data_IF_756781145784
#
_entry.id   IF_756781145784
#
_cell.length_a   1.000
_cell.length_b   1.000
_cell.length_c   1.000
_cell.angle_alpha   90.00
_cell.angle_beta   90.00
_cell.angle_gamma   90.00
#
_symmetry.space_group_name_H-M   'P 1'
#
loop_
_entity.id
_entity.type
_entity.pdbx_description
1 polymer ?
#
# COMPACT_ATOMS: atom_id res chain seq x y z
N UNK A 1 -4.29 -1.49 -57.48
CA UNK A 1 -4.81 -0.75 -59.01
C UNK A 1 -3.99 -0.80 -59.76
N UNK A 2 -3.74 -2.50 -60.46
CA UNK A 2 -2.96 -2.90 -62.07
C UNK A 2 -3.84 -4.04 -62.08
N UNK A 3 -4.19 -3.89 -63.82
CA UNK A 3 -5.12 -4.84 -64.10
C UNK A 3 -4.78 -6.11 -64.67
N UNK A 4 -5.97 -7.12 -64.43
CA UNK A 4 -5.09 -8.34 -64.67
C UNK A 4 -4.29 -8.42 -65.82
N UNK A 5 -3.17 -9.28 -66.06
CA UNK A 5 -2.95 -9.61 -67.27
C UNK A 5 -3.25 -9.93 -68.03
N UNK A 6 -3.92 -9.57 -68.93
CA UNK A 6 -4.65 -10.11 -70.63
C UNK A 6 -5.09 -11.69 -70.67
N UNK A 7 -6.22 -12.41 -69.84
CA UNK A 7 -5.64 -14.18 -69.78
C UNK A 7 -5.34 -14.63 -71.14
N UNK A 8 -5.25 -14.00 -72.18
CA UNK A 8 -4.55 -14.62 -73.16
C UNK A 8 -2.88 -14.71 -73.56
N UNK A 9 -2.63 -13.95 -72.54
CA UNK A 9 -0.70 -14.04 -72.31
C UNK A 9 -0.55 -15.09 -71.41
N UNK A 10 -1.40 -15.43 -70.52
CA UNK A 10 -1.02 -16.68 -69.19
C UNK A 10 -1.55 -17.84 -69.91
N UNK A 11 -2.42 -17.59 -71.23
CA UNK A 11 -3.09 -19.20 -71.65
C UNK A 11 -2.08 -19.11 -72.44
N UNK A 12 -1.40 -18.38 -73.34
CA UNK A 12 -0.34 -18.74 -74.32
C UNK A 12 1.06 -18.72 -73.91
N UNK A 13 1.75 -18.31 -72.74
CA UNK A 13 2.52 -19.27 -72.20
C UNK A 13 2.63 -20.83 -71.54
N UNK A 14 1.05 -20.49 -70.98
CA UNK A 14 0.80 -22.34 -70.71
C UNK A 14 0.81 -23.05 -71.74
N UNK A 15 0.07 -22.72 -72.93
CA UNK A 15 0.19 -22.98 -74.05
C UNK A 15 1.69 -23.71 -74.63
N UNK A 16 2.44 -22.55 -74.76
CA UNK A 16 3.72 -22.91 -74.74
C UNK A 16 4.04 -23.97 -74.35
N UNK A 17 4.37 -23.71 -73.08
CA UNK A 17 4.41 -24.77 -72.01
C UNK A 17 3.68 -26.22 -72.08
N UNK A 18 2.38 -26.46 -72.37
CA UNK A 18 1.77 -27.58 -72.33
C UNK A 18 2.18 -28.15 -74.07
N UNK A 19 2.74 -27.91 -75.44
CA UNK A 19 2.60 -28.31 -76.42
C UNK A 19 3.91 -28.76 -77.13
N UNK A 20 5.29 -27.89 -76.15
CA UNK A 20 6.42 -27.89 -76.51
C UNK A 20 6.77 -26.81 -77.54
N UNK A 21 7.58 -26.04 -77.02
CA UNK A 21 8.64 -25.31 -77.83
C UNK A 21 8.47 -25.24 -79.43
N UNK A 22 9.20 -26.01 -80.01
CA UNK A 22 9.47 -27.34 -81.06
C UNK A 22 8.36 -26.83 -82.10
N UNK A 23 7.14 -27.64 -81.22
CA UNK A 23 5.78 -27.86 -82.39
C UNK A 23 5.09 -26.62 -82.33
N UNK A 24 5.09 -26.07 -81.85
CA UNK A 24 4.49 -24.57 -81.49
C UNK A 24 5.14 -23.68 -82.25
N UNK A 25 6.55 -23.86 -82.66
CA UNK A 25 7.20 -22.21 -83.47
C UNK A 25 7.42 -23.18 -84.83
N UNK A 26 7.28 -24.53 -85.00
CA UNK A 26 6.79 -24.76 -86.29
C UNK A 26 5.40 -24.21 -86.97
N UNK A 27 4.63 -24.33 -86.08
CA UNK A 27 2.57 -24.19 -86.62
C UNK A 27 2.85 -22.54 -86.75
N UNK A 28 3.53 -21.58 -85.69
CA UNK A 28 3.48 -20.14 -85.95
C UNK A 28 4.50 -19.72 -87.23
N UNK A 29 5.68 -20.51 -87.38
CA UNK A 29 6.27 -20.20 -88.91
C UNK A 29 5.92 -20.94 -89.97
N UNK A 30 5.08 -21.96 -90.17
CA UNK A 30 4.08 -22.33 -90.88
C UNK A 30 3.41 -20.79 -91.59
N UNK A 31 2.50 -20.43 -90.26
CA UNK A 31 1.29 -19.52 -90.11
C UNK A 31 1.86 -18.11 -90.84
N UNK A 32 2.92 -17.50 -90.06
CA UNK A 32 3.70 -16.09 -90.56
C UNK A 32 4.29 -16.57 -91.53
N UNK A 33 4.50 -17.54 -93.04
CA UNK A 33 4.90 -17.59 -93.91
C UNK A 33 3.52 -17.39 -94.73
N UNK A 34 2.86 -18.23 -94.16
CA UNK A 34 1.18 -17.78 -94.85
C UNK A 34 0.91 -16.74 -94.95
N UNK A 35 0.71 -16.06 -93.78
CA UNK A 35 0.09 -14.54 -93.89
C UNK A 35 1.43 -13.78 -94.72
N UNK A 36 2.30 -14.11 -94.59
CA UNK A 36 3.10 -13.07 -95.29
C UNK A 36 3.02 -13.03 -96.67
N UNK A 37 2.87 -14.25 -96.98
CA UNK A 37 2.24 -14.55 -98.87
C UNK A 37 1.23 -14.10 -98.81
N UNK A 38 -0.14 -14.12 -98.08
CA UNK A 38 -1.44 -13.61 -98.44
C UNK A 38 -1.28 -12.28 -98.47
N UNK A 39 -0.52 -11.36 -97.56
CA UNK A 39 -0.40 -10.06 -97.90
C UNK A 39 0.41 -9.49 -98.89
N UNK A 40 1.55 -9.84 -99.16
CA UNK A 40 2.02 -9.60 -100.81
C UNK A 40 1.04 -9.77 -101.39
N UNK A 41 0.41 -11.03 -101.63
CA UNK A 41 -0.71 -11.33 -102.60
C UNK A 41 -2.06 -10.37 -102.60
N UNK A 42 -2.06 -9.66 -101.72
CA UNK A 42 -3.20 -9.15 -101.48
C UNK A 42 -2.89 -7.58 -101.60
N UNK A 43 -1.39 -7.55 -101.34
CA UNK A 43 -1.15 -5.96 -101.70
C UNK A 43 -0.58 -5.72 -103.31
N UNK A 44 -0.39 -6.82 -103.68
CA UNK A 44 -0.28 -6.97 -105.40
C UNK A 44 -1.70 -7.29 -106.61
N UNK A 45 -2.80 -7.46 -105.37
CA UNK A 45 -3.78 -7.35 -106.40
C UNK A 45 -4.95 -6.47 -106.15
N UNK A 46 -4.44 -5.41 -105.09
CA UNK A 46 -4.97 -4.09 -104.43
C UNK A 46 -4.23 -2.98 -105.53
N UNK A 47 -2.96 -2.92 -105.39
CA UNK A 47 -1.98 -1.94 -106.19
C UNK A 47 -2.27 -2.05 -107.77
N UNK A 48 -1.48 -2.93 -107.66
CA UNK A 48 -1.51 -3.61 -109.61
C UNK A 48 -1.86 -4.51 -110.45
N UNK A 49 -3.22 -5.01 -110.22
CA UNK A 49 -4.45 -5.17 -110.52
C UNK A 49 -4.27 -7.19 -111.23
N UNK A 50 -3.13 -7.27 -110.74
CA UNK A 50 -2.13 -8.99 -111.30
C UNK A 50 -1.23 -9.35 -110.16
N UNK A 51 -1.02 -10.63 -109.50
CA UNK A 51 -0.05 -11.41 -109.05
C UNK A 51 1.34 -11.52 -109.94
N UNK A 52 2.10 -10.44 -108.95
CA UNK A 52 3.60 -10.81 -109.27
C UNK A 52 4.21 -11.74 -108.59
N UNK A 53 4.39 -13.15 -109.27
CA UNK A 53 5.25 -14.51 -108.14
C UNK A 53 6.32 -14.02 -107.87
N UNK A 54 7.10 -13.16 -108.53
CA UNK A 54 8.55 -12.80 -107.91
C UNK A 54 8.66 -12.42 -106.43
N UNK A 55 7.71 -11.41 -106.55
CA UNK A 55 7.97 -10.90 -104.66
C UNK A 55 7.15 -11.90 -103.57
N UNK A 56 6.28 -12.49 -104.46
CA UNK A 56 5.99 -13.88 -103.44
C UNK A 56 6.75 -14.39 -102.77
N UNK A 57 7.40 -15.08 -103.96
CA UNK A 57 9.14 -15.94 -103.24
C UNK A 57 9.66 -15.33 -102.62
N UNK A 58 9.88 -14.35 -102.81
CA UNK A 58 10.75 -13.13 -102.22
C UNK A 58 10.36 -13.42 -100.56
N UNK A 59 8.87 -12.63 -100.41
CA UNK A 59 8.34 -12.66 -99.38
C UNK A 59 8.92 -14.16 -98.34
N UNK A 60 8.32 -14.81 -99.33
CA UNK A 60 8.37 -16.53 -98.41
C UNK A 60 9.91 -16.77 -98.26
N UNK A 61 10.66 -16.26 -98.65
CA UNK A 61 12.31 -16.87 -98.42
C UNK A 61 12.54 -15.63 -97.19
N UNK A 62 12.46 -14.59 -97.08
CA UNK A 62 12.98 -13.90 -96.34
C UNK A 62 11.97 -13.49 -95.12
N UNK A 63 10.37 -14.04 -94.91
CA UNK A 63 9.67 -15.08 -93.75
C UNK A 63 10.86 -16.50 -93.04
N UNK A 64 10.88 -16.86 -94.25
CA UNK A 64 11.62 -18.18 -94.17
C UNK A 64 12.92 -18.43 -93.40
N UNK A 65 13.46 -17.18 -93.41
CA UNK A 65 15.05 -17.00 -92.99
C UNK A 65 15.02 -15.93 -91.43
N UNK A 66 14.03 -15.29 -91.54
CA UNK A 66 14.06 -14.07 -90.25
C UNK A 66 12.88 -14.68 -89.28
N UNK A 67 12.02 -14.87 -89.81
CA UNK A 67 10.67 -16.19 -89.19
C UNK A 67 11.06 -16.89 -88.02
N UNK A 68 12.02 -17.82 -87.57
CA UNK A 68 12.42 -18.49 -86.38
C UNK A 68 13.09 -17.47 -85.71
N UNK A 69 13.94 -16.87 -85.88
CA UNK A 69 14.95 -15.77 -85.08
C UNK A 69 13.68 -15.33 -84.42
N UNK A 70 12.60 -14.35 -84.97
CA UNK A 70 11.49 -13.28 -84.26
C UNK A 70 10.29 -13.83 -83.40
N UNK A 71 10.35 -15.30 -83.99
CA UNK A 71 9.17 -16.28 -82.77
C UNK A 71 10.36 -16.82 -81.60
N UNK A 72 11.23 -17.24 -81.83
CA UNK A 72 12.34 -17.31 -80.80
C UNK A 72 12.29 -16.21 -79.49
N UNK A 73 13.20 -14.73 -80.10
CA UNK A 73 12.63 -13.70 -79.76
C UNK A 73 11.34 -13.43 -78.56
N UNK A 74 10.14 -13.41 -79.34
CA UNK A 74 9.12 -13.18 -79.17
C UNK A 74 8.51 -14.65 -77.93
N UNK A 75 8.94 -16.06 -77.86
CA UNK A 75 8.67 -16.65 -76.85
C UNK A 75 9.08 -16.13 -75.78
N UNK A 76 10.80 -15.47 -75.76
CA UNK A 76 12.12 -15.51 -74.69
C UNK A 76 11.06 -14.54 -74.14
N UNK A 77 10.55 -13.78 -74.69
CA UNK A 77 9.75 -12.24 -73.64
C UNK A 77 8.84 -12.69 -73.60
N UNK A 78 7.68 -13.18 -73.87
CA UNK A 78 6.36 -13.81 -73.39
C UNK A 78 6.90 -14.26 -71.85
N UNK A 79 7.85 -15.56 -72.42
CA UNK A 79 8.27 -16.63 -71.07
C UNK A 79 8.87 -15.70 -70.03
N UNK A 80 9.76 -14.50 -70.16
CA UNK A 80 10.27 -13.57 -68.68
C UNK A 80 9.48 -12.88 -68.46
N UNK A 81 8.26 -12.28 -69.48
CA UNK A 81 7.41 -11.21 -68.72
C UNK A 81 6.19 -12.49 -68.24
N UNK A 82 5.91 -13.62 -68.06
CA UNK A 82 5.21 -14.34 -67.79
C UNK A 82 5.64 -14.74 -65.86
N UNK A 83 7.57 -14.78 -66.02
CA UNK A 83 8.31 -15.31 -64.94
C UNK A 83 8.24 -13.81 -64.04
N UNK A 84 8.73 -12.69 -64.80
CA UNK A 84 8.56 -11.44 -64.10
C UNK A 84 7.34 -11.00 -63.36
N UNK A 85 6.60 -11.31 -63.93
CA UNK A 85 5.17 -11.28 -63.59
C UNK A 85 4.57 -12.36 -62.34
N UNK A 86 4.76 -13.23 -62.39
CA UNK A 86 4.76 -14.45 -61.31
C UNK A 86 5.58 -13.93 -59.78
N UNK A 87 6.94 -13.72 -60.00
CA UNK A 87 7.56 -12.97 -58.85
C UNK A 87 6.66 -12.10 -58.40
N UNK A 88 6.83 -10.90 -59.44
CA UNK A 88 6.07 -9.55 -58.66
C UNK A 88 4.52 -10.32 -57.61
N UNK A 89 3.95 -10.71 -58.52
CA UNK A 89 2.68 -11.35 -57.68
C UNK A 89 2.98 -12.03 -56.19
N UNK A 90 4.14 -12.84 -55.99
CA UNK A 90 4.33 -13.63 -55.19
C UNK A 90 4.75 -12.92 -53.91
N UNK A 91 5.77 -11.37 -54.34
CA UNK A 91 6.65 -10.79 -53.65
C UNK A 91 5.24 -9.57 -53.00
N UNK A 92 4.38 -9.30 -53.92
CA UNK A 92 3.26 -8.37 -53.04
C UNK A 92 2.63 -8.97 -52.14
N UNK A 93 2.17 -10.49 -52.77
CA UNK A 93 1.95 -11.67 -51.52
C UNK A 93 2.18 -11.18 -50.47
N UNK A 94 3.58 -11.66 -50.57
CA UNK A 94 4.58 -11.84 -49.00
C UNK A 94 4.16 -10.52 -48.13
N UNK A 95 4.07 -8.93 -48.86
CA UNK A 95 3.99 -7.81 -48.06
C UNK A 95 2.96 -7.64 -47.59
N UNK A 96 1.90 -8.51 -48.34
CA UNK A 96 0.55 -8.56 -47.61
C UNK A 96 0.53 -8.85 -46.72
N UNK A 97 0.86 -10.32 -46.44
CA UNK A 97 1.00 -11.08 -45.10
C UNK A 97 1.63 -10.67 -43.97
N UNK A 98 2.91 -10.14 -44.31
CA UNK A 98 3.90 -9.52 -43.27
C UNK A 98 2.99 -7.93 -42.98
N UNK A 99 2.80 -7.47 -43.49
CA UNK A 99 1.69 -6.38 -43.17
C UNK A 99 0.78 -6.65 -42.25
N UNK A 100 -0.22 -7.57 -42.80
CA UNK A 100 -1.31 -8.24 -41.68
C UNK A 100 -0.79 -8.79 -40.28
N UNK A 101 0.37 -9.82 -40.48
CA UNK A 101 1.38 -10.14 -39.61
C UNK A 101 1.73 -9.01 -38.42
N UNK A 102 2.18 -7.72 -38.87
CA UNK A 102 2.34 -6.39 -38.01
C UNK A 102 1.49 -6.05 -37.50
N UNK A 103 0.17 -6.03 -38.32
CA UNK A 103 -1.01 -5.22 -37.81
C UNK A 103 -1.32 -5.66 -36.72
N UNK A 104 -1.54 -7.44 -36.75
CA UNK A 104 -2.37 -8.44 -35.92
C UNK A 104 -1.28 -8.28 -34.56
N UNK A 105 -0.05 -7.93 -34.86
CA UNK A 105 1.11 -7.92 -33.42
C UNK A 105 0.90 -6.63 -32.87
N UNK A 106 0.47 -5.17 -33.59
CA UNK A 106 0.05 -4.15 -32.95
C UNK A 106 -0.89 -4.38 -32.47
N UNK A 107 -1.90 -4.86 -32.62
CA UNK A 107 -3.03 -4.70 -32.15
C UNK A 107 -3.00 -5.50 -30.48
N UNK A 108 -2.56 -7.09 -30.76
CA UNK A 108 -2.06 -7.46 -29.57
C UNK A 108 -1.15 -6.71 -28.57
N UNK A 109 -0.28 -6.26 -28.90
CA UNK A 109 0.43 -4.95 -27.83
C UNK A 109 -0.17 -3.89 -27.54
N UNK A 110 -0.87 -3.34 -28.20
CA UNK A 110 -1.82 -2.41 -27.75
C UNK A 110 -2.95 -2.72 -26.74
N UNK A 111 -3.38 -3.92 -27.44
CA UNK A 111 -4.01 -4.59 -25.95
C UNK A 111 -3.62 -4.65 -24.70
N UNK A 112 -2.54 -5.05 -24.60
CA UNK A 112 -1.05 -5.76 -23.73
C UNK A 112 -1.02 -4.31 -22.88
N UNK A 113 -0.74 -2.97 -23.78
CA UNK A 113 -0.21 -1.97 -22.83
C UNK A 113 -1.48 -1.58 -22.14
N UNK A 114 -3.03 -1.26 -23.23
CA UNK A 114 -4.40 -0.57 -22.16
C UNK A 114 -4.50 -1.53 -21.13
N UNK A 115 -4.45 -3.21 -20.81
CA UNK A 115 -4.69 -4.08 -19.39
C UNK A 115 -3.37 -3.32 -18.80
N UNK A 116 -1.88 -3.35 -18.94
CA UNK A 116 -0.76 -2.78 -17.95
C UNK A 116 -1.24 -1.41 -17.87
N UNK A 117 -2.07 -0.69 -18.41
CA UNK A 117 -2.42 0.73 -18.22
C UNK A 117 -3.66 0.60 -16.78
N UNK A 118 -4.22 0.12 -17.48
CA UNK A 118 -5.59 -0.09 -16.21
C UNK A 118 -4.89 -0.65 -15.05
N UNK A 119 -4.34 -1.63 -14.72
CA UNK A 119 -3.52 -2.29 -13.90
C UNK A 119 -3.24 -1.66 -13.22
N UNK A 120 -1.72 -0.74 -13.77
CA UNK A 120 -0.93 0.53 -12.99
C UNK A 120 -1.94 1.82 -12.35
N UNK A 121 -3.39 1.77 -13.19
CA UNK A 121 -3.91 3.06 -12.55
C UNK A 121 -4.61 2.30 -11.26
N UNK A 122 -5.29 1.43 -11.10
CA UNK A 122 -5.90 0.40 -9.71
C UNK A 122 -4.62 0.45 -8.94
N UNK A 123 -3.69 -0.17 -9.27
CA UNK A 123 -2.32 -0.33 -8.01
C UNK A 123 -2.45 1.52 -7.80
N UNK A 124 -1.89 2.36 -8.22
CA UNK A 124 -1.67 3.61 -7.67
C UNK A 124 -3.13 4.36 -6.92
N UNK A 125 -4.19 4.05 -7.56
CA UNK A 125 -5.26 4.30 -6.55
C UNK A 125 -5.32 3.77 -5.61
N UNK A 126 -5.11 2.48 -4.99
CA UNK A 126 -5.26 1.36 -3.93
C UNK A 126 -3.79 2.09 -2.71
N UNK A 127 -2.95 2.62 -4.17
CA UNK A 127 -1.24 3.11 -3.04
C UNK A 127 -1.88 4.82 -2.51
N UNK A 128 -2.71 5.46 -3.41
CA UNK A 128 -2.95 6.43 -2.55
C UNK A 128 -4.02 6.17 -1.51
N UNK A 129 -5.04 5.67 -1.29
CA UNK A 129 -6.24 5.50 -0.44
C UNK A 129 -5.39 4.65 0.63
N UNK A 130 -4.56 3.92 0.71
CA UNK A 130 -3.39 3.45 1.55
C UNK A 130 -2.81 4.13 2.52
N UNK A 131 -1.99 5.78 1.80
CA UNK A 131 -1.34 6.41 1.95
C UNK A 131 -2.15 7.19 2.81
N UNK A 132 -3.63 7.49 2.62
CA UNK A 132 -4.18 8.24 3.05
C UNK A 132 -4.70 7.50 4.72
N UNK A 133 -5.11 6.35 4.56
CA UNK A 133 -5.24 6.05 6.18
C UNK A 133 -4.29 5.63 6.77
N UNK A 134 -2.87 5.33 6.03
CA UNK A 134 -1.63 5.34 7.41
C UNK A 134 -1.64 6.66 8.17
N UNK A 135 -1.84 7.89 7.05
CA UNK A 135 -1.56 9.65 7.74
C UNK A 135 -2.76 9.16 8.82
N UNK A 136 -3.85 9.59 8.10
CA UNK A 136 -4.96 9.35 9.34
C UNK A 136 -4.92 8.85 10.75
N UNK A 137 -4.04 7.22 10.44
CA UNK A 137 -4.07 6.41 11.96
C UNK A 137 -2.95 7.15 12.49
N UNK A 138 -1.72 7.53 11.33
CA UNK A 138 -0.43 7.95 12.46
C UNK A 138 -0.38 9.60 13.15
N UNK A 139 -1.54 10.14 12.56
CA UNK A 139 -1.93 11.45 13.44
C UNK A 139 -2.90 11.12 14.36
N UNK A 140 -3.88 10.36 14.67
CA UNK A 140 -4.45 9.89 15.68
C UNK A 140 -3.92 9.13 16.32
N UNK A 141 -2.74 8.12 16.10
CA UNK A 141 -1.27 7.92 17.58
C UNK A 141 -0.82 8.54 18.20
N UNK A 142 -0.27 9.77 16.97
CA UNK A 142 0.47 10.91 17.72
C UNK A 142 0.08 11.64 18.65
N UNK A 143 -1.29 11.72 18.28
CA UNK A 143 -2.10 12.60 19.64
C UNK A 143 -2.35 11.83 20.53
N UNK A 144 -3.22 10.18 20.51
CA UNK A 144 -2.78 9.78 21.36
C UNK A 144 -1.39 9.54 22.44
N UNK A 145 -0.52 9.50 21.79
CA UNK A 145 0.63 9.57 22.76
C UNK A 145 0.75 10.78 23.24
N UNK A 146 0.38 11.91 22.47
CA UNK A 146 0.79 13.62 23.49
C UNK A 146 -0.25 13.67 24.82
N UNK A 147 -1.11 12.97 24.63
CA UNK A 147 -2.46 12.80 25.67
C UNK A 147 -1.90 12.05 26.45
N UNK A 148 -1.34 10.94 26.28
CA UNK A 148 -0.70 10.01 27.10
C UNK A 148 0.65 10.44 28.06
N UNK A 149 1.44 10.85 27.26
CA UNK A 149 2.65 11.79 27.79
C UNK A 149 2.32 13.25 28.81
N UNK A 150 1.06 13.63 27.96
CA UNK A 150 0.11 14.83 29.52
C UNK A 150 -0.07 14.47 30.66
N UNK A 151 -1.51 13.18 30.51
CA UNK A 151 -1.91 12.98 31.81
C UNK A 151 -0.33 12.52 32.61
N UNK A 152 0.60 11.63 31.86
CA UNK A 152 1.67 10.85 32.77
C UNK A 152 2.28 11.71 33.57
N UNK A 153 3.16 13.47 32.79
CA UNK A 153 3.29 13.94 33.08
C UNK A 153 2.76 15.32 34.43
N UNK A 154 1.19 15.53 34.02
CA UNK A 154 0.18 16.09 35.14
C UNK A 154 0.66 15.04 36.50
N UNK A 155 0.02 13.54 36.24
CA UNK A 155 0.42 12.71 37.82
C UNK A 155 2.05 12.33 38.23
N UNK A 156 2.80 12.58 37.37
CA UNK A 156 4.36 12.80 38.18
C UNK A 156 4.30 14.04 38.45
N UNK A 157 3.57 14.96 38.08
CA UNK A 157 4.04 16.47 38.49
C UNK A 157 3.84 16.41 40.03
N UNK A 158 2.46 15.56 40.42
CA UNK A 158 1.69 15.81 41.70
C UNK A 158 2.41 16.16 43.16
N UNK A 159 2.30 16.75 44.06
CA UNK A 159 2.78 16.34 45.55
C UNK A 159 2.00 15.71 46.18
N UNK A 160 0.80 14.81 45.26
CA UNK A 160 0.11 14.01 46.53
C UNK A 160 0.67 12.87 45.77
N UNK A 161 0.68 11.66 46.41
CA UNK A 161 0.88 10.23 45.98
C UNK A 161 -0.17 9.82 45.13
N UNK A 162 0.27 9.02 44.35
CA UNK A 162 -0.84 8.65 42.94
C UNK A 162 -0.42 6.65 42.74
N UNK A 163 -1.70 6.09 42.84
CA UNK A 163 -0.81 4.88 42.84
C UNK A 163 -2.54 4.17 41.98
N UNK A 164 -2.43 3.32 41.50
CA UNK A 164 -3.46 2.33 40.73
C UNK A 164 -3.30 0.83 41.02
N UNK A 165 -4.15 0.27 41.60
CA UNK A 165 -3.91 -1.15 41.87
C UNK A 165 -5.02 -1.64 41.21
N UNK A 166 -4.57 -2.94 40.12
CA UNK A 166 -5.66 -3.81 39.53
C UNK A 166 -6.83 -4.50 40.28
N UNK A 167 -7.67 -4.93 39.08
CA UNK A 167 -8.80 -6.01 39.68
C UNK A 167 -8.29 -7.01 40.70
N UNK A 168 -7.20 -7.44 40.68
CA UNK A 168 -6.55 -8.53 41.33
C UNK A 168 -5.78 -8.13 42.73
N UNK A 169 -6.03 -6.19 42.93
CA UNK A 169 -4.98 -5.62 44.28
C UNK A 169 -3.75 -5.46 44.18
N UNK A 170 -3.06 -5.82 42.69
CA UNK A 170 -1.74 -5.96 42.43
C UNK A 170 -1.60 -4.47 42.42
N UNK A 171 -0.15 -3.64 42.33
CA UNK A 171 0.23 -2.32 41.77
C UNK A 171 0.33 -2.54 40.26
N UNK A 172 -0.59 -1.73 39.57
CA UNK A 172 -0.45 -1.82 38.10
C UNK A 172 0.44 -0.15 37.43
N UNK A 173 -0.10 1.16 38.33
CA UNK A 173 0.64 1.85 38.16
C UNK A 173 1.11 3.31 39.11
N UNK A 174 1.92 3.80 39.30
CA UNK A 174 2.15 4.68 40.41
C UNK A 174 2.86 5.56 40.06
N UNK A 175 2.70 6.92 40.50
CA UNK A 175 3.37 8.29 40.23
C UNK A 175 4.85 8.36 40.63
N UNK A 176 5.91 9.30 40.33
CA UNK A 176 6.92 9.92 40.96
C UNK A 176 6.95 9.85 42.30
N UNK A 177 6.11 10.35 43.22
CA UNK A 177 6.19 11.01 44.71
C UNK A 177 5.86 9.59 45.18
N UNK A 178 5.12 8.45 45.10
CA UNK A 178 4.48 7.44 45.19
C UNK A 178 6.12 6.49 45.23
N UNK A 179 7.27 6.37 44.37
CA UNK A 179 8.33 5.98 44.39
C UNK A 179 9.33 6.74 45.09
N UNK A 180 9.20 8.08 45.48
CA UNK A 180 9.83 8.61 46.30
C UNK A 180 10.14 8.56 47.94
N UNK A 181 8.49 8.30 48.09
CA UNK A 181 8.00 7.70 49.86
C UNK A 181 8.64 6.54 49.85
N UNK A 182 8.03 5.73 49.08
CA UNK A 182 8.86 4.11 49.17
C UNK A 182 9.65 3.85 49.08
N UNK A 183 11.00 5.00 48.49
CA UNK A 183 11.94 4.23 47.64
C UNK A 183 12.65 3.06 47.36
N UNK A 184 11.59 2.97 46.30
CA UNK A 184 11.57 2.03 45.70
C UNK A 184 11.06 2.62 44.20
N UNK A 185 11.63 2.31 42.76
CA UNK A 185 11.36 2.15 41.58
C UNK A 185 10.24 1.86 41.35
N UNK A 186 9.24 2.27 39.87
CA UNK A 186 8.05 1.65 40.06
C UNK A 186 8.24 0.42 39.43
N UNK A 187 9.25 -0.47 38.59
CA UNK A 187 9.71 -1.65 38.31
C UNK A 187 9.89 -2.39 39.16
N UNK A 188 9.82 -2.54 40.72
CA UNK A 188 10.36 -2.96 41.39
C UNK A 188 8.66 -3.12 42.57
N UNK A 189 8.03 -2.38 41.75
CA UNK A 189 6.51 -2.12 42.86
C UNK A 189 5.64 -2.37 42.19
N UNK A 190 5.09 -2.30 40.67
CA UNK A 190 4.25 -2.66 39.62
C UNK A 190 4.46 -4.37 39.42
N UNK A 191 3.45 -4.76 39.73
CA UNK A 191 3.00 -6.20 39.79
C UNK A 191 2.77 -6.96 41.25
N UNK A 192 3.57 -6.19 42.28
CA UNK A 192 3.49 -6.73 43.66
C UNK A 192 2.38 -6.75 44.79
N UNK A 193 2.13 -7.13 45.43
CA UNK A 193 1.10 -6.76 46.57
C UNK A 193 1.59 -6.18 47.57
N UNK A 194 -0.07 -5.24 48.18
CA UNK A 194 0.28 -4.46 49.29
C UNK A 194 1.53 -4.98 50.30
N UNK A 195 1.35 -6.83 50.83
CA UNK A 195 1.82 -7.27 51.52
C UNK A 195 3.28 -8.00 51.22
N UNK A 196 3.62 -7.30 49.88
CA UNK A 196 5.19 -7.27 49.81
C UNK A 196 6.09 -6.16 49.84
N UNK A 197 5.13 -5.08 50.14
CA UNK A 197 6.01 -3.84 49.91
C UNK A 197 5.70 -3.17 51.00
N UNK A 198 4.76 -3.32 51.98
CA UNK A 198 4.17 -2.37 53.27
C UNK A 198 4.37 -3.19 54.69
N UNK A 199 4.87 -3.10 55.36
CA UNK A 199 4.40 -3.69 56.70
C UNK A 199 2.99 -4.62 56.93
N UNK A 200 3.35 -5.34 57.67
CA UNK A 200 2.30 -6.24 58.27
C UNK A 200 0.76 -5.97 58.30
N UNK A 201 0.96 -5.10 59.55
CA UNK A 201 0.12 -4.33 59.62
C UNK A 201 -1.06 -3.46 58.64
N UNK A 202 0.21 -2.42 58.31
CA UNK A 202 -0.14 -1.58 57.17
C UNK A 202 -0.38 -2.07 55.97
N UNK A 203 -0.15 -3.95 55.59
CA UNK A 203 -0.24 -4.24 54.19
C UNK A 203 -2.18 -4.87 54.31
N UNK A 204 -1.98 -5.11 55.99
CA UNK A 204 -3.87 -5.52 56.24
C UNK A 204 -4.47 -4.63 56.22
N UNK A 205 -4.56 -3.21 56.51
CA UNK A 205 -5.41 -1.98 56.42
C UNK A 205 -5.39 -1.22 55.06
N UNK A 206 -4.74 -1.80 54.62
CA UNK A 206 -4.59 -1.61 52.72
C UNK A 206 -5.50 -2.16 52.43
N UNK A 207 -5.51 -3.59 52.57
CA UNK A 207 -6.31 -4.88 52.23
C UNK A 207 -7.77 -4.64 52.38
N UNK A 208 -7.99 -4.73 53.64
CA UNK A 208 -9.03 -4.26 54.32
C UNK A 208 -9.96 -3.43 53.64
N UNK A 209 -9.39 -2.07 53.83
CA UNK A 209 -9.91 -0.65 53.43
C UNK A 209 -10.09 -0.63 51.66
N UNK A 210 -9.28 -1.82 51.24
CA UNK A 210 -9.88 -2.22 49.43
C UNK A 210 -10.97 -2.97 49.43
N UNK A 211 -11.00 -3.71 50.00
CA UNK A 211 -12.14 -4.79 49.86
C UNK A 211 -13.11 -3.78 50.54
N UNK A 212 -13.26 -3.49 51.16
CA UNK A 212 -14.93 -2.42 51.56
C UNK A 212 -14.91 -1.29 50.31
N UNK A 213 -13.83 -0.75 49.83
CA UNK A 213 -14.40 0.12 48.44
C UNK A 213 -14.92 -0.66 47.43
N UNK A 214 -14.47 -2.22 47.18
CA UNK A 214 -14.66 -3.05 45.95
C UNK A 214 -16.37 -3.52 46.24
N UNK A 215 -16.40 -3.91 47.99
CA UNK A 215 -18.02 -4.25 48.13
C UNK A 215 -18.46 -2.97 48.15
N UNK A 216 -18.75 -2.06 48.76
CA UNK A 216 -19.60 -0.87 48.93
C UNK A 216 -18.89 0.11 47.72
N UNK A 217 -19.35 0.48 46.62
CA UNK A 217 -18.18 1.24 45.98
C UNK A 217 -18.49 3.11 45.78
N UNK A 218 -17.91 3.55 47.24
CA UNK A 218 -18.04 4.74 47.53
C UNK A 218 -16.32 5.05 47.92
N UNK A 219 -16.31 6.20 47.50
CA UNK A 219 -15.18 6.48 47.88
C UNK A 219 -14.93 6.33 49.57
N UNK A 220 -13.49 6.18 49.73
CA UNK A 220 -13.23 6.08 51.20
C UNK A 220 -12.11 7.18 51.46
N UNK A 221 -11.94 7.92 52.74
CA UNK A 221 -10.71 8.80 53.01
C UNK A 221 -10.28 8.67 54.61
N UNK A 222 -9.54 8.19 54.37
CA UNK A 222 -8.52 7.75 56.36
C UNK A 222 -7.09 8.53 56.24
N UNK A 223 -7.12 9.26 57.51
CA UNK A 223 -5.66 9.20 58.31
C UNK A 223 -4.75 7.97 57.95
N UNK A 224 -3.83 7.86 57.57
CA UNK A 224 -2.82 6.77 57.77
C UNK A 224 -1.57 7.39 58.50
N UNK A 225 -1.08 6.16 59.16
CA UNK A 225 0.17 6.77 59.47
C UNK A 225 1.50 6.00 58.64
N UNK A 226 2.06 6.30 58.32
CA UNK A 226 3.49 5.35 57.29
C UNK A 226 4.82 5.80 57.98
N UNK A 227 5.47 4.68 58.33
CA UNK A 227 6.85 4.90 59.11
C UNK A 227 7.49 4.52 58.18
N UNK A 228 8.45 5.13 57.75
CA UNK A 228 9.89 4.96 56.67
C UNK A 228 10.63 3.93 57.73
N UNK A 229 11.86 3.42 57.18
CA UNK A 229 13.21 2.74 57.24
C UNK A 229 13.34 3.07 57.91
N UNK A 230 13.76 4.34 57.72
CA UNK A 230 15.04 5.45 58.82
C UNK A 230 13.92 5.67 59.85
N UNK A 231 13.06 5.50 60.20
CA UNK A 231 11.78 5.63 61.46
C UNK A 231 11.33 7.15 61.66
N UNK A 232 11.29 7.81 60.35
CA UNK A 232 10.36 9.08 60.08
C UNK A 232 9.28 8.67 59.86
N UNK A 233 8.13 9.10 60.90
CA UNK A 233 6.71 8.99 60.90
C UNK A 233 5.80 10.07 60.11
N UNK A 234 5.60 9.52 58.70
CA UNK A 234 4.56 10.40 58.07
C UNK A 234 3.67 10.33 58.28
N UNK A 235 2.53 11.34 57.80
CA UNK A 235 0.72 10.95 58.36
C UNK A 235 0.26 11.72 56.92
N UNK A 236 -0.51 10.73 55.91
CA UNK A 236 -1.15 10.69 54.98
C UNK A 236 -2.55 10.90 55.03
N UNK A 237 -3.37 11.68 54.39
CA UNK A 237 -4.46 11.07 54.11
C UNK A 237 -4.67 10.68 52.88
N UNK A 238 -5.20 9.39 53.05
CA UNK A 238 -5.12 8.53 52.16
C UNK A 238 -7.16 8.53 51.34
N UNK A 239 -6.99 8.98 50.27
CA UNK A 239 -8.38 8.94 49.46
C UNK A 239 -8.57 7.64 48.44
N UNK A 240 -9.12 6.70 48.85
CA UNK A 240 -9.32 5.81 47.80
C UNK A 240 -10.62 5.77 46.93
N UNK A 241 -10.33 5.36 45.89
CA UNK A 241 -11.64 5.09 44.81
C UNK A 241 -11.53 4.04 43.99
N UNK A 242 -13.03 3.37 43.89
CA UNK A 242 -13.43 2.54 42.83
C UNK A 242 -13.26 2.95 41.47
N UNK A 243 -12.34 2.22 40.39
CA UNK A 243 -11.86 2.46 39.09
C UNK A 243 -13.30 1.19 37.93
N UNK A 244 -13.80 2.10 37.29
CA UNK A 244 -14.94 1.84 36.45
C UNK A 244 -14.49 1.67 34.93
N UNK A 245 -14.71 0.68 34.14
CA UNK A 245 -14.31 0.44 32.56
C UNK A 245 -15.65 1.55 32.07
N UNK A 246 -15.54 1.77 30.75
CA UNK A 246 -17.19 2.44 29.88
C UNK A 246 -18.15 1.47 30.02
N UNK A 247 -17.87 0.13 30.50
CA UNK A 247 -18.88 -0.57 31.05
C UNK A 247 -19.85 -0.71 32.54
N UNK A 248 -19.15 0.36 32.85
CA UNK A 248 -19.56 0.21 34.86
C UNK A 248 -18.30 -1.13 35.68
N UNK A 249 -18.21 -1.78 34.62
CA UNK A 249 -17.13 -3.04 35.28
C UNK A 249 -16.30 -2.49 36.26
N UNK A 250 -15.72 -2.88 37.56
CA UNK A 250 -14.58 -2.64 38.26
C UNK A 250 -13.76 -3.00 37.64
N UNK A 251 -12.98 -2.66 37.42
CA UNK A 251 -11.19 -2.92 36.71
C UNK A 251 -9.88 -2.47 38.09
N UNK A 252 -10.74 -2.18 38.84
CA UNK A 252 -9.33 -1.52 40.18
C UNK A 252 -9.58 -0.38 40.95
N UNK A 253 -8.43 0.24 41.88
CA UNK A 253 -8.61 1.03 42.51
C UNK A 253 -7.19 2.21 42.59
N UNK A 254 -8.19 3.20 42.95
CA UNK A 254 -6.84 4.44 42.40
C UNK A 254 -6.68 5.04 43.95
N UNK A 255 -5.95 5.59 44.30
CA UNK A 255 -5.34 5.46 45.82
C UNK A 255 -4.17 7.10 45.38
N UNK A 256 -4.80 8.36 46.19
CA UNK A 256 -4.47 9.09 46.33
C UNK A 256 -4.11 9.35 48.02
N UNK A 257 -3.03 10.26 47.99
CA UNK A 257 -2.52 10.28 49.54
C UNK A 257 -1.68 11.58 49.36
N UNK A 258 -2.24 12.42 50.21
CA UNK A 258 -2.04 13.81 50.18
C UNK A 258 -0.98 14.05 51.87
N UNK A 259 0.21 14.25 51.86
CA UNK A 259 0.95 14.49 52.91
C UNK A 259 0.30 15.71 53.89
N UNK A 260 -0.06 15.21 54.74
CA UNK A 260 -0.49 16.29 56.03
C UNK A 260 0.30 16.27 57.47
N UNK A 261 1.28 15.70 57.44
CA UNK A 261 2.45 15.46 58.49
C UNK A 261 2.80 16.69 59.07
N UNK A 262 2.67 18.22 57.97
CA UNK A 262 2.89 19.32 58.60
C UNK A 262 2.06 19.48 59.33
N UNK A 263 0.44 19.71 59.26
CA UNK A 263 -0.73 19.38 59.99
C UNK A 263 -0.83 18.95 61.26
N UNK A 264 -0.62 17.66 61.11
CA UNK A 264 -0.29 16.81 62.15
C UNK A 264 0.20 17.35 63.25
N UNK A 265 1.93 17.59 63.25
CA UNK A 265 2.66 17.78 63.90
C UNK A 265 2.89 19.43 64.38
N UNK A 266 1.82 20.58 63.90
CA UNK A 266 1.57 21.60 64.15
C UNK A 266 0.17 21.60 65.56
N UNK A 267 -0.52 20.37 64.82
CA UNK A 267 -1.96 19.79 65.75
C UNK A 267 -1.21 19.43 67.52
N UNK A 268 -0.03 18.45 66.95
CA UNK A 268 -0.03 18.07 68.27
C UNK A 268 1.01 19.09 69.36
N UNK A 269 1.63 19.73 68.60
CA UNK A 269 2.41 20.91 69.14
C UNK A 269 1.77 21.72 69.41
N UNK A 270 0.25 22.31 68.92
CA UNK A 270 -0.78 22.99 69.89
C UNK A 270 -1.22 22.40 71.09
N UNK A 271 -1.62 21.04 70.87
CA UNK A 271 -2.32 20.39 71.99
C UNK A 271 -1.25 20.16 73.12
N UNK A 272 -0.17 20.01 73.36
CA UNK A 272 0.96 20.06 74.22
C UNK A 272 0.87 21.41 74.56
N UNK A 273 1.02 22.48 73.96
CA UNK A 273 1.03 23.79 74.86
C UNK A 273 -0.19 24.28 75.52
N UNK A 274 -1.42 23.17 74.87
CA UNK A 274 -2.62 23.68 75.53
C UNK A 274 -2.17 22.90 76.76
N UNK A 275 -2.42 21.84 76.79
CA UNK A 275 -1.93 21.09 78.33
C UNK A 275 -0.92 21.43 78.97
N UNK A 276 0.27 21.77 78.89
CA UNK A 276 1.37 22.89 79.66
C UNK A 276 0.80 23.98 80.21
N UNK A 277 -0.24 24.65 79.49
CA UNK A 277 -0.25 26.07 80.15
C UNK A 277 -1.78 25.45 80.81
N UNK A 278 -2.25 24.11 80.97
CA UNK A 278 -3.18 23.59 81.80
C UNK A 278 -2.69 23.54 82.96
N UNK A 279 -1.81 22.45 83.09
CA UNK A 279 -0.98 21.49 84.52
C UNK A 279 -0.41 23.63 85.01
N UNK A 280 -0.20 24.05 84.16
CA UNK A 280 0.72 25.76 84.86
C UNK A 280 -0.28 26.59 85.63
N UNK A 281 -1.17 26.76 85.25
CA UNK A 281 -2.54 26.96 85.66
C UNK A 281 -3.17 26.28 87.05
N UNK A 282 -2.89 25.31 87.03
CA UNK A 282 -3.63 24.24 88.35
C UNK A 282 -2.29 24.50 89.18
N UNK A 283 -0.72 24.34 88.45
CA UNK A 283 0.21 24.03 89.92
C UNK A 283 -0.01 25.53 90.43
N UNK A 284 0.01 27.07 89.80
CA UNK A 284 0.06 28.64 90.19
C UNK A 284 -1.34 28.29 91.09
N UNK A 285 -2.78 28.05 91.10
CA UNK A 285 -3.88 28.02 92.04
C UNK A 285 -3.60 27.03 93.15
N UNK A 286 -2.54 26.38 92.95
CA UNK A 286 -2.59 25.11 94.10
C UNK A 286 -1.68 25.56 95.38
N UNK A 287 -0.63 26.28 94.46
CA UNK A 287 0.41 26.84 95.07
C UNK A 287 -0.40 28.70 95.63
N UNK A 288 -1.13 29.06 95.22
CA UNK A 288 -1.56 30.31 95.95
C UNK A 288 -2.69 30.15 96.73
N UNK A 289 -3.54 28.93 96.99
CA UNK A 289 -4.67 28.53 97.78
C UNK A 289 -4.22 28.06 99.16
N UNK A 290 -3.06 27.67 99.09
CA UNK A 290 -1.93 26.95 99.99
C UNK A 290 -1.98 27.91 100.92
N UNK A 291 -1.11 29.27 100.88
CA UNK A 291 -1.11 30.26 101.89
C UNK A 291 -2.53 31.33 101.74
N UNK A 292 -2.98 31.15 101.45
CA UNK A 292 -4.21 31.89 101.40
C UNK A 292 -5.31 31.19 102.52
N UNK A 293 -5.50 29.40 102.27
CA UNK A 293 -6.28 29.09 102.92
C UNK A 293 -5.21 29.18 104.93
N UNK A 294 -4.03 29.36 104.81
CA UNK A 294 -3.56 29.76 106.05
C UNK A 294 -3.56 31.32 106.42
N UNK A 295 -4.26 32.12 106.02
CA UNK A 295 -4.69 33.59 106.32
C UNK A 295 -5.92 33.93 105.88
N UNK A 296 -6.84 32.97 105.35
CA UNK A 296 -8.26 32.95 105.64
C UNK A 296 -8.76 31.84 106.40
N UNK A 297 -8.07 30.52 107.03
CA UNK A 297 -8.58 29.99 107.61
C UNK A 297 -7.70 30.38 109.18
N UNK A 298 -8.65 31.42 109.40
CA UNK A 298 -9.37 32.06 111.14
C UNK A 298 -10.55 32.26 110.93
#
# INVERSE_FOLDING_TARGET
MQGPVHPQVKAFASWIRAWGKLKLALICQLLFVLCAALLTACYGIVVGNSVDWALIKGSVLVSAVFGPLFIAFLFYLVLHLDAALSYLEDSAHQERLLNEGMQDNIRQLNFEIEERKKAFQAKRRAIDELRKEIAERKKAQIELEEQSLLIRSIVDSSPDLFYYRDETGRFASCNKMFELIMGKTASELIGHYPADIYTEDSAQSAILTEYEVSMQPSELTLDVQFVKDDGQVLWFEMRKVPFYDRHGRYIGLLGFGRDITSRKLAEQALEKAYQDKGKFIATLSHELRTPLNGIVGL
#
